data_IF_240781906180
#
_entry.id   IF_240781906180
#
_cell.length_a   1.000
_cell.length_b   1.000
_cell.length_c   1.000
_cell.angle_alpha   90.00
_cell.angle_beta   90.00
_cell.angle_gamma   90.00
#
_symmetry.space_group_name_H-M   'P 1'
#
loop_
_entity.id
_entity.type
_entity.pdbx_description
1 polymer ?
#
# COMPACT_ATOMS: atom_id res chain seq x y z
N UNK A 1 -87.01 -54.52 21.03
CA UNK A 1 -86.54 -53.36 21.62
C UNK A 1 -85.50 -53.46 22.62
N UNK A 2 -84.12 -54.01 23.07
CA UNK A 2 -83.15 -53.89 24.29
C UNK A 2 -82.50 -53.01 23.60
N UNK A 3 -82.08 -51.98 24.52
CA UNK A 3 -81.12 -50.90 23.86
C UNK A 3 -79.61 -51.44 24.74
N UNK A 4 -78.76 -52.11 23.97
CA UNK A 4 -77.14 -52.13 24.53
C UNK A 4 -76.43 -50.85 24.60
N UNK A 5 -75.90 -50.53 25.97
CA UNK A 5 -75.06 -49.82 26.55
C UNK A 5 -74.05 -49.96 25.95
N UNK A 6 -72.71 -49.02 26.45
CA UNK A 6 -71.26 -49.08 25.18
C UNK A 6 -70.67 -48.87 26.50
N UNK A 7 -69.32 -50.06 25.99
CA UNK A 7 -68.32 -50.63 27.09
C UNK A 7 -67.42 -48.91 28.14
N UNK A 8 -67.94 -49.30 28.96
CA UNK A 8 -66.81 -48.14 29.94
C UNK A 8 -65.23 -48.56 29.39
N UNK A 9 -64.07 -47.33 29.05
CA UNK A 9 -63.22 -47.81 29.85
C UNK A 9 -62.53 -47.97 30.33
N UNK A 10 -61.29 -48.51 30.68
CA UNK A 10 -60.37 -48.72 31.93
C UNK A 10 -60.00 -47.45 32.46
N UNK A 11 -59.88 -46.94 33.83
CA UNK A 11 -59.45 -46.03 34.57
C UNK A 11 -57.73 -45.93 34.33
N UNK A 12 -57.30 -44.79 33.86
CA UNK A 12 -56.14 -44.63 34.07
C UNK A 12 -55.03 -44.60 35.45
N UNK A 13 -53.82 -45.34 35.55
CA UNK A 13 -53.07 -45.33 36.63
C UNK A 13 -52.48 -44.75 36.83
N UNK A 14 -52.44 -43.70 38.01
CA UNK A 14 -52.08 -42.90 38.60
C UNK A 14 -50.29 -42.73 38.28
N UNK A 15 -49.76 -44.05 38.67
CA UNK A 15 -48.27 -44.47 38.44
C UNK A 15 -48.29 -44.80 37.05
N UNK A 16 -48.75 -44.75 36.18
CA UNK A 16 -48.88 -44.56 34.62
C UNK A 16 -48.11 -42.93 34.47
N UNK A 17 -48.61 -42.53 34.47
CA UNK A 17 -48.61 -40.78 34.81
C UNK A 17 -47.34 -40.54 35.08
N UNK A 18 -46.89 -40.44 36.33
CA UNK A 18 -45.83 -40.60 36.76
C UNK A 18 -44.51 -41.10 36.67
N UNK A 19 -44.34 -42.13 36.05
CA UNK A 19 -43.41 -43.17 35.39
C UNK A 19 -43.05 -42.20 34.00
N UNK A 20 -44.20 -42.04 33.49
CA UNK A 20 -44.08 -41.54 32.09
C UNK A 20 -43.23 -40.10 32.30
N UNK A 21 -43.65 -39.40 33.09
CA UNK A 21 -43.26 -37.77 33.49
C UNK A 21 -41.56 -37.90 33.82
N UNK A 22 -41.61 -38.81 34.84
CA UNK A 22 -40.03 -39.06 34.94
C UNK A 22 -38.97 -39.70 33.80
N UNK A 23 -39.80 -40.46 32.91
CA UNK A 23 -38.83 -41.04 31.79
C UNK A 23 -38.77 -40.11 30.94
N UNK A 24 -39.32 -38.63 30.54
CA UNK A 24 -39.72 -38.06 29.94
C UNK A 24 -38.54 -36.82 30.36
N UNK A 25 -38.23 -36.49 31.32
CA UNK A 25 -37.63 -35.61 32.02
C UNK A 25 -36.28 -36.10 31.93
N UNK A 26 -35.86 -37.36 31.67
CA UNK A 26 -35.02 -37.90 31.86
C UNK A 26 -33.87 -37.76 30.42
N UNK A 27 -34.93 -38.30 29.33
CA UNK A 27 -34.77 -38.39 28.28
C UNK A 27 -34.49 -36.62 27.40
N UNK A 28 -35.36 -35.34 28.08
CA UNK A 28 -34.76 -34.65 28.26
C UNK A 28 -33.82 -33.76 28.70
N UNK A 29 -33.07 -34.74 29.70
CA UNK A 29 -32.01 -34.13 30.15
C UNK A 29 -30.92 -34.81 29.21
N UNK A 30 -30.93 -36.35 29.05
CA UNK A 30 -30.01 -36.88 28.08
C UNK A 30 -29.54 -36.30 26.81
N UNK A 31 -30.87 -35.64 26.08
CA UNK A 31 -30.78 -34.77 24.85
C UNK A 31 -30.20 -33.45 25.80
N UNK A 32 -30.21 -32.74 26.41
CA UNK A 32 -29.84 -31.72 26.43
C UNK A 32 -27.94 -31.74 26.90
N UNK A 33 -27.79 -32.84 28.21
CA UNK A 33 -26.38 -33.24 27.77
C UNK A 33 -25.40 -33.97 26.31
N UNK A 34 -26.21 -34.39 25.34
CA UNK A 34 -26.00 -35.03 24.28
C UNK A 34 -25.47 -33.50 23.55
N UNK A 35 -26.60 -32.81 23.46
CA UNK A 35 -26.52 -31.18 22.77
C UNK A 35 -24.91 -30.37 23.11
N UNK A 36 -24.90 -30.41 24.51
CA UNK A 36 -23.93 -30.22 25.23
C UNK A 36 -22.52 -30.66 25.05
N UNK A 37 -22.42 -31.87 24.53
CA UNK A 37 -21.70 -32.70 24.14
C UNK A 37 -21.27 -32.27 22.89
N UNK A 38 -22.20 -32.16 21.98
CA UNK A 38 -22.29 -32.21 20.43
C UNK A 38 -21.63 -30.58 20.14
N UNK A 39 -22.32 -29.90 20.52
CA UNK A 39 -21.71 -28.50 20.84
C UNK A 39 -20.32 -28.40 20.91
N UNK A 40 -20.19 -28.85 22.44
CA UNK A 40 -18.52 -28.14 23.00
C UNK A 40 -17.64 -29.43 22.03
N UNK A 41 -17.47 -30.40 21.47
CA UNK A 41 -16.51 -30.93 20.49
C UNK A 41 -16.43 -30.30 19.28
N UNK A 42 -17.36 -29.69 19.12
CA UNK A 42 -17.05 -29.14 17.88
C UNK A 42 -16.66 -27.73 17.97
N UNK A 43 -16.82 -26.91 19.28
CA UNK A 43 -16.05 -25.75 19.67
C UNK A 43 -14.49 -26.19 19.70
N UNK A 44 -14.29 -27.05 20.63
CA UNK A 44 -12.32 -27.59 20.81
C UNK A 44 -12.05 -28.36 19.85
N UNK A 45 -12.63 -28.93 18.78
CA UNK A 45 -12.02 -28.96 17.26
C UNK A 45 -11.56 -27.89 16.83
N UNK A 46 -13.02 -26.94 16.27
CA UNK A 46 -12.48 -25.18 15.83
C UNK A 46 -11.45 -24.71 16.83
N UNK A 47 -11.52 -24.77 18.11
CA UNK A 47 -10.52 -24.28 18.83
C UNK A 47 -8.93 -24.62 18.65
N UNK A 48 -8.36 -26.08 18.50
CA UNK A 48 -6.94 -26.57 18.01
C UNK A 48 -7.09 -26.45 16.80
N UNK A 49 -7.95 -26.53 15.99
CA UNK A 49 -7.47 -26.10 14.31
C UNK A 49 -6.93 -24.54 14.28
N UNK A 50 -7.89 -23.42 15.12
CA UNK A 50 -6.94 -22.13 14.64
C UNK A 50 -5.65 -22.04 15.20
N UNK A 51 -5.51 -22.72 16.56
CA UNK A 51 -4.06 -22.86 16.94
C UNK A 51 -3.10 -23.35 16.34
N UNK A 52 -3.40 -24.43 15.98
CA UNK A 52 -2.59 -25.17 14.64
C UNK A 52 -2.67 -23.63 13.55
N UNK A 53 -3.27 -23.03 12.91
CA UNK A 53 -3.40 -22.19 11.97
C UNK A 53 -2.71 -21.07 11.98
N UNK A 54 -2.43 -20.47 13.58
CA UNK A 54 -1.32 -19.85 14.10
C UNK A 54 0.11 -20.22 14.02
N UNK A 55 0.21 -21.25 14.80
CA UNK A 55 1.41 -21.74 14.63
C UNK A 55 1.96 -21.97 13.05
N UNK A 56 1.43 -22.54 12.58
CA UNK A 56 1.94 -22.62 11.00
C UNK A 56 2.02 -20.89 10.29
N UNK A 57 1.18 -20.18 10.46
CA UNK A 57 1.49 -18.55 9.77
C UNK A 57 2.68 -18.55 10.73
N UNK A 58 3.20 -18.69 12.32
CA UNK A 58 4.33 -17.90 12.49
C UNK A 58 5.49 -18.85 12.11
N UNK A 59 5.57 -19.94 11.33
CA UNK A 59 6.38 -20.58 10.66
C UNK A 59 6.64 -20.04 9.68
N UNK A 60 5.86 -20.29 8.54
CA UNK A 60 5.38 -19.05 7.83
C UNK A 60 6.45 -17.84 7.11
N UNK A 61 5.84 -17.10 8.15
CA UNK A 61 6.31 -15.79 8.61
C UNK A 61 7.74 -15.57 8.43
N UNK A 62 8.36 -16.59 9.91
CA UNK A 62 9.90 -16.84 10.00
C UNK A 62 10.65 -17.43 8.23
N UNK A 63 10.03 -18.20 7.90
CA UNK A 63 10.52 -18.55 6.37
C UNK A 63 10.12 -17.66 5.35
N UNK A 64 9.42 -16.29 5.59
CA UNK A 64 9.87 -15.49 4.78
C UNK A 64 8.60 -15.73 3.59
N UNK A 65 7.65 -16.66 3.77
CA UNK A 65 5.91 -16.23 3.28
C UNK A 65 4.95 -15.83 3.31
N UNK A 66 5.41 -14.95 3.21
CA UNK A 66 4.43 -13.57 4.20
C UNK A 66 3.23 -13.46 3.52
N UNK A 67 2.68 -14.24 2.36
CA UNK A 67 1.50 -13.80 1.68
C UNK A 67 0.75 -14.87 2.42
N UNK A 68 1.13 -15.93 2.14
CA UNK A 68 0.48 -17.46 3.08
C UNK A 68 0.42 -17.29 4.49
N UNK A 69 1.36 -16.35 5.41
CA UNK A 69 1.21 -16.24 6.40
C UNK A 69 0.36 -15.23 6.89
N UNK A 70 0.04 -14.19 6.24
CA UNK A 70 -0.78 -13.35 6.32
C UNK A 70 -2.23 -14.01 6.04
N UNK A 71 -2.31 -14.44 5.13
CA UNK A 71 -3.88 -15.74 4.85
C UNK A 71 -4.53 -16.31 6.27
N UNK A 72 -3.35 -17.00 6.41
CA UNK A 72 -3.80 -18.07 7.98
C UNK A 72 -3.65 -16.90 9.19
N UNK A 73 -3.31 -16.18 9.08
CA UNK A 73 -3.68 -15.69 10.42
C UNK A 73 -4.66 -14.41 10.06
N UNK A 74 -4.70 -13.94 8.65
CA UNK A 74 -6.06 -13.48 8.24
C UNK A 74 -7.59 -14.44 9.32
N UNK A 75 -7.07 -15.59 8.58
CA UNK A 75 -8.37 -16.80 9.38
C UNK A 75 -8.43 -16.87 10.50
N UNK A 76 -7.21 -16.62 11.28
CA UNK A 76 -7.29 -16.85 12.68
C UNK A 76 -8.06 -15.65 13.48
N UNK A 77 -7.49 -14.77 12.74
CA UNK A 77 -8.56 -13.55 13.04
C UNK A 77 -9.62 -13.22 12.75
N UNK A 78 -9.91 -13.88 12.09
CA UNK A 78 -11.75 -13.75 12.03
C UNK A 78 -12.45 -15.00 12.55
N UNK A 79 -11.98 -15.79 13.88
CA UNK A 79 -12.76 -16.39 14.39
C UNK A 79 -12.93 -15.80 15.59
N UNK A 80 -13.85 -16.75 16.53
CA UNK A 80 -14.32 -16.07 17.43
C UNK A 80 -13.81 -16.31 18.75
N UNK A 81 -12.75 -16.56 18.84
CA UNK A 81 -11.53 -17.26 20.00
C UNK A 81 -10.39 -16.44 20.34
N UNK A 82 -9.85 -14.92 20.07
CA UNK A 82 -8.97 -14.19 20.53
C UNK A 82 -9.26 -13.57 20.73
N UNK A 83 -8.78 -12.63 22.10
CA UNK A 83 -9.11 -11.32 22.58
C UNK A 83 -8.48 -10.38 21.42
N UNK A 84 -9.38 -8.89 20.93
CA UNK A 84 -9.04 -7.83 20.06
C UNK A 84 -7.78 -6.95 20.31
N UNK A 85 -7.82 -7.22 21.79
CA UNK A 85 -6.10 -7.02 21.87
C UNK A 85 -4.53 -7.72 21.22
N UNK A 86 -4.82 -9.07 21.39
CA UNK A 86 -3.90 -9.78 20.83
C UNK A 86 -4.28 -9.68 19.49
N UNK A 87 -5.23 -9.84 18.46
CA UNK A 87 -5.72 -9.66 17.24
C UNK A 87 -4.74 -8.34 16.48
N UNK A 88 -5.32 -7.45 17.06
CA UNK A 88 -4.53 -6.14 17.24
C UNK A 88 -3.05 -6.12 17.31
N UNK A 89 -2.49 -6.62 18.47
CA UNK A 89 -1.02 -7.21 18.04
C UNK A 89 -0.48 -7.95 16.71
N UNK A 90 -1.53 -8.74 16.56
CA UNK A 90 -0.83 -10.08 15.24
C UNK A 90 -0.52 -8.87 13.98
N UNK A 91 -1.91 -8.33 13.70
CA UNK A 91 -2.53 -6.97 12.61
C UNK A 91 -1.28 -6.48 12.63
N UNK A 92 -1.01 -5.59 13.74
CA UNK A 92 0.11 -4.73 13.95
C UNK A 92 1.42 -5.16 13.57
N UNK A 93 1.66 -6.44 13.95
CA UNK A 93 3.09 -7.11 13.48
C UNK A 93 3.02 -7.60 12.13
N UNK A 94 1.99 -8.22 11.49
CA UNK A 94 2.11 -8.31 9.96
C UNK A 94 1.92 -6.93 9.43
N UNK A 95 1.08 -6.03 9.02
CA UNK A 95 1.36 -4.40 9.06
C UNK A 95 2.91 -4.03 8.81
N UNK A 96 3.70 -4.25 9.64
CA UNK A 96 5.19 -3.87 9.99
C UNK A 96 6.11 -4.84 8.96
N UNK A 97 5.54 -6.31 9.34
CA UNK A 97 6.64 -6.90 8.26
C UNK A 97 6.36 -6.56 7.11
N UNK A 98 5.05 -6.14 6.45
CA UNK A 98 4.64 -6.01 4.76
C UNK A 98 5.80 -4.20 4.71
N UNK A 99 5.38 -3.96 6.20
CA UNK A 99 6.21 -1.93 5.44
C UNK A 99 7.60 -1.95 5.66
N UNK A 100 8.01 -3.00 6.18
CA UNK A 100 9.64 -3.14 6.34
C UNK A 100 10.31 -3.95 4.95
N UNK A 101 9.11 -4.36 4.07
CA UNK A 101 9.28 -4.86 3.09
C UNK A 101 9.32 -3.78 1.74
N UNK A 102 8.52 -2.94 1.87
CA UNK A 102 8.18 -1.92 1.39
C UNK A 102 6.58 -2.53 0.26
N UNK A 103 6.24 -3.66 1.06
CA UNK A 103 4.93 -3.44 0.32
C UNK A 103 3.48 -2.96 1.33
N UNK A 104 3.45 -1.29 0.55
CA UNK A 104 2.89 -0.76 1.32
C UNK A 104 1.25 -0.52 1.69
N UNK A 105 0.85 -1.18 0.21
CA UNK A 105 -0.65 -1.32 0.47
C UNK A 105 -1.14 -2.90 1.47
N UNK A 106 -0.30 -3.57 1.30
CA UNK A 106 -0.73 -4.73 2.64
C UNK A 106 -0.35 -4.21 3.95
N UNK A 107 0.47 -3.22 3.91
CA UNK A 107 1.23 -3.05 5.10
C UNK A 107 -0.30 -2.10 5.58
N UNK A 108 -0.99 -1.45 5.12
CA UNK A 108 -2.02 -0.57 5.39
C UNK A 108 -3.26 -1.31 5.59
N UNK A 109 -3.80 -2.31 4.91
CA UNK A 109 -4.89 -3.03 5.28
C UNK A 109 -4.32 -3.71 6.72
N UNK A 110 -3.23 -4.04 7.25
CA UNK A 110 -2.84 -4.49 8.38
C UNK A 110 -3.43 -3.50 9.43
N UNK A 111 -2.19 -2.63 9.69
CA UNK A 111 -2.64 -1.43 10.04
C UNK A 111 -4.27 -1.27 10.55
N UNK A 112 -4.86 -0.72 9.41
CA UNK A 112 -5.93 -0.40 9.96
C UNK A 112 -7.00 -1.34 10.51
N UNK A 113 -6.94 -3.23 10.13
CA UNK A 113 -7.57 -3.99 10.89
C UNK A 113 -6.89 -4.04 12.39
N UNK A 114 -5.81 -3.25 12.45
CA UNK A 114 -5.24 -3.08 14.11
C UNK A 114 -6.14 -2.30 14.47
N UNK A 115 -6.17 -0.82 13.96
CA UNK A 115 -6.76 -0.13 14.48
C UNK A 115 -8.36 -0.16 14.76
N UNK A 116 -8.94 -0.53 13.95
CA UNK A 116 -10.43 -1.40 13.85
C UNK A 116 -10.51 -2.11 15.49
N UNK A 117 -9.66 -3.28 15.51
CA UNK A 117 -9.70 -4.23 16.72
C UNK A 117 -9.12 -3.61 17.95
N UNK A 118 -8.80 -1.92 17.63
CA UNK A 118 -8.32 -1.67 19.44
C UNK A 118 -7.02 -1.72 19.62
N UNK A 119 -5.84 -0.81 18.80
CA UNK A 119 -4.74 -1.24 19.07
C UNK A 119 -4.14 -0.78 20.72
N UNK A 120 -5.38 -0.17 21.30
CA UNK A 120 -4.52 0.30 22.77
C UNK A 120 -3.35 0.82 22.74
N UNK A 121 -2.65 0.42 23.49
CA UNK A 121 -0.77 1.29 23.99
C UNK A 121 -0.41 1.14 22.15
N UNK A 122 -0.22 0.78 21.43
CA UNK A 122 0.27 0.07 19.66
C UNK A 122 -0.67 1.69 19.19
N UNK A 123 -1.68 2.48 19.32
CA UNK A 123 -2.48 3.08 18.14
C UNK A 123 -1.57 4.14 17.97
N UNK A 124 -1.03 5.05 18.97
CA UNK A 124 0.42 5.41 18.18
C UNK A 124 1.13 5.66 17.10
N UNK A 125 1.74 4.31 17.42
CA UNK A 125 2.51 3.68 16.80
C UNK A 125 2.19 3.36 15.36
N UNK A 126 1.33 2.49 15.29
CA UNK A 126 0.08 2.28 14.25
C UNK A 126 -0.21 3.36 13.32
N UNK A 127 -0.34 4.78 13.86
CA UNK A 127 -0.63 6.08 13.36
C UNK A 127 0.18 6.13 12.47
N UNK A 128 1.29 6.45 13.28
CA UNK A 128 2.55 6.90 12.53
C UNK A 128 2.75 6.28 11.54
N UNK A 129 3.15 4.46 11.44
CA UNK A 129 3.28 3.68 10.15
C UNK A 129 2.38 3.77 8.92
N UNK A 130 0.73 4.52 9.58
CA UNK A 130 0.12 4.58 8.17
C UNK A 130 0.45 5.81 7.51
N UNK A 131 0.59 6.51 8.19
CA UNK A 131 1.03 7.94 7.99
C UNK A 131 2.71 7.49 6.93
N UNK A 132 3.48 7.21 7.71
CA UNK A 132 4.42 6.37 6.63
C UNK A 132 4.11 5.85 5.12
N UNK A 133 3.70 4.62 5.35
CA UNK A 133 2.99 3.71 4.10
C UNK A 133 2.54 4.61 3.06
N UNK A 134 1.27 5.42 3.48
CA UNK A 134 0.64 6.46 2.63
C UNK A 134 1.72 7.64 1.71
N UNK A 135 2.69 8.16 2.79
CA UNK A 135 3.84 8.58 2.20
C UNK A 135 4.49 8.26 1.18
N UNK A 136 5.50 6.93 1.44
CA UNK A 136 6.15 6.38 0.66
C UNK A 136 4.78 5.29 -0.84
N UNK A 137 3.93 5.59 -0.70
CA UNK A 137 2.77 5.33 -2.05
C UNK A 137 2.80 6.87 -2.55
N UNK A 138 3.74 8.09 -2.47
CA UNK A 138 3.27 9.44 -2.78
C UNK A 138 1.71 9.87 -2.60
N UNK A 139 0.49 8.78 -1.59
CA UNK A 139 -0.82 9.95 -1.26
C UNK A 139 -0.64 10.60 0.13
N UNK A 140 -0.06 11.71 -0.47
CA UNK A 140 0.50 12.54 0.53
C UNK A 140 -0.94 13.32 1.52
N UNK A 141 -2.37 13.40 0.38
CA UNK A 141 -3.45 14.45 0.85
C UNK A 141 -3.94 13.46 1.79
N UNK A 142 -3.85 11.65 1.42
CA UNK A 142 -4.71 10.66 2.35
C UNK A 142 -3.37 10.37 3.90
N UNK A 143 -2.18 10.86 3.59
CA UNK A 143 -1.16 10.95 5.11
C UNK A 143 -1.66 12.35 5.57
N UNK A 144 -2.05 13.35 5.27
CA UNK A 144 -2.33 14.59 5.73
C UNK A 144 -3.67 13.96 6.56
N UNK A 145 -4.34 13.77 5.64
CA UNK A 145 -6.12 13.89 6.55
C UNK A 145 -5.41 12.44 7.90
N UNK A 146 -5.20 11.31 7.68
CA UNK A 146 -4.72 10.42 8.58
C UNK A 146 -4.00 11.11 9.83
N UNK A 147 -2.82 12.14 9.78
CA UNK A 147 -2.72 12.98 10.69
C UNK A 147 -3.39 13.53 11.61
N UNK A 148 -4.13 14.29 10.67
CA UNK A 148 -5.06 15.43 11.38
C UNK A 148 -6.33 14.62 11.88
N UNK A 149 -6.77 13.85 11.42
CA UNK A 149 -7.67 12.73 11.84
C UNK A 149 -7.13 12.05 13.64
N UNK A 150 -5.88 12.37 13.77
CA UNK A 150 -5.36 11.41 14.96
C UNK A 150 -4.75 12.54 16.14
N UNK A 151 -4.75 14.09 15.52
CA UNK A 151 -3.75 15.19 16.47
C UNK A 151 -5.78 16.20 17.04
N UNK A 152 -6.59 15.69 16.23
CA UNK A 152 -7.87 16.03 16.91
C UNK A 152 -8.35 14.70 17.90
N UNK A 153 -7.94 15.14 18.98
CA UNK A 153 -8.39 13.80 20.09
C UNK A 153 -9.46 13.77 20.34
N UNK A 154 -10.03 12.06 19.89
CA UNK A 154 -11.27 11.77 21.20
C UNK A 154 -12.39 10.90 20.20
N UNK A 155 -12.41 10.62 18.94
CA UNK A 155 -13.60 9.99 18.14
C UNK A 155 -13.01 9.00 17.21
N UNK A 156 -13.33 7.70 18.00
CA UNK A 156 -13.30 6.20 16.94
C UNK A 156 -14.56 6.42 16.61
N UNK A 157 -15.10 5.84 15.52
CA UNK A 157 -16.22 5.33 15.09
C UNK A 157 -17.47 6.79 14.63
N UNK A 158 -17.30 7.44 13.47
CA UNK A 158 -18.55 7.26 12.58
C UNK A 158 -18.09 7.44 11.25
N UNK A 159 -18.71 6.42 10.39
CA UNK A 159 -18.69 7.19 9.08
C UNK A 159 -17.12 7.00 7.78
N UNK A 160 -16.89 5.55 7.76
CA UNK A 160 -16.75 5.15 6.21
C UNK A 160 -17.26 5.89 5.14
N UNK A 161 -18.46 6.40 5.66
CA UNK A 161 -19.27 7.54 4.26
C UNK A 161 -18.93 8.58 4.21
N UNK A 162 -18.28 9.33 5.26
CA UNK A 162 -18.22 10.56 5.73
C UNK A 162 -16.51 10.86 5.72
N UNK A 163 -16.04 9.94 5.58
CA UNK A 163 -14.17 9.89 5.31
C UNK A 163 -14.14 10.27 4.11
N UNK A 164 -15.10 9.57 3.19
CA UNK A 164 -15.18 10.01 1.69
C UNK A 164 -15.82 10.14 0.83
N UNK A 165 -16.57 11.27 0.94
CA UNK A 165 -18.03 11.53 0.18
C UNK A 165 -17.55 11.23 -1.27
N UNK A 166 -19.05 10.97 -2.12
CA UNK A 166 -19.31 10.98 -3.39
C UNK A 166 -19.21 12.78 -3.46
N UNK A 167 -18.55 13.06 -4.31
CA UNK A 167 -17.84 14.13 -5.04
C UNK A 167 -19.00 14.46 -6.64
N UNK A 168 -19.17 13.48 -7.32
CA UNK A 168 -19.48 13.39 -8.52
C UNK A 168 -20.12 12.26 -8.48
N UNK A 169 -21.48 12.15 -9.90
CA UNK A 169 -21.92 10.71 -10.19
C UNK A 169 -21.52 11.25 -11.91
N UNK A 170 -21.20 9.90 -12.80
CA UNK A 170 -21.18 9.82 -14.11
C UNK A 170 -22.01 8.50 -14.38
N UNK A 171 -23.01 8.45 -14.96
CA UNK A 171 -23.98 7.12 -15.12
C UNK A 171 -24.41 6.66 -14.07
N UNK A 172 -23.66 5.63 -13.71
CA UNK A 172 -24.28 4.79 -12.50
C UNK A 172 -22.82 4.53 -11.50
N UNK A 173 -22.10 5.21 -12.43
CA UNK A 173 -20.41 5.64 -11.37
C UNK A 173 -20.49 6.19 -10.87
N UNK A 174 -19.76 6.38 -9.24
CA UNK A 174 -19.47 7.20 -7.95
C UNK A 174 -18.52 7.12 -8.15
N UNK A 175 -18.08 9.15 -8.28
CA UNK A 175 -16.41 9.33 -8.27
C UNK A 175 -16.63 10.04 -6.87
N UNK A 176 -15.32 9.92 -5.70
CA UNK A 176 -15.71 10.03 -4.34
C UNK A 176 -14.44 10.79 -3.88
N UNK A 177 -13.88 11.41 -3.22
CA UNK A 177 -13.13 12.64 -2.55
C UNK A 177 -11.95 11.97 -3.06
N UNK A 178 -11.69 10.74 -2.47
CA UNK A 178 -10.43 9.97 -3.10
C UNK A 178 -10.13 10.16 -4.17
N UNK A 179 -10.41 9.70 -4.83
CA UNK A 179 -9.95 9.74 -6.11
C UNK A 179 -9.60 11.51 -6.89
N UNK A 180 -10.47 11.87 -6.26
CA UNK A 180 -9.67 13.51 -6.51
C UNK A 180 -8.50 13.72 -5.99
N UNK A 181 -8.45 13.30 -5.07
CA UNK A 181 -6.98 13.31 -4.00
C UNK A 181 -6.27 12.75 -4.56
N UNK A 182 -6.48 11.35 -4.91
CA UNK A 182 -5.34 10.51 -5.72
C UNK A 182 -5.03 11.00 -7.26
N UNK A 183 -5.79 12.03 -7.97
CA UNK A 183 -5.63 12.51 -9.04
C UNK A 183 -4.72 13.60 -8.36
N UNK A 184 -5.17 14.75 -7.91
CA UNK A 184 -3.83 15.38 -7.41
C UNK A 184 -2.63 15.30 -6.88
N UNK A 185 -2.61 14.15 -6.36
CA UNK A 185 -1.32 13.54 -5.50
C UNK A 185 -0.47 12.76 -6.76
N UNK A 186 -1.11 12.62 -7.98
CA UNK A 186 -0.16 12.02 -9.25
C UNK A 186 0.13 13.19 -10.14
N UNK A 187 0.00 14.51 -9.85
CA UNK A 187 0.44 15.64 -10.60
C UNK A 187 1.60 16.11 -9.96
N UNK A 188 2.69 16.66 -10.92
CA UNK A 188 3.63 17.82 -10.76
C UNK A 188 3.48 18.53 -9.73
N UNK A 189 4.18 18.53 -8.34
CA UNK A 189 3.97 19.35 -7.27
C UNK A 189 3.42 20.70 -7.87
N UNK A 190 4.37 21.11 -8.48
CA UNK A 190 4.13 22.63 -9.16
C UNK A 190 2.79 22.97 -9.49
N UNK A 191 1.98 21.86 -9.79
CA UNK A 191 0.52 22.03 -10.56
C UNK A 191 -0.31 21.69 -9.60
N UNK A 192 -0.03 21.07 -8.53
CA UNK A 192 -0.80 19.94 -7.63
C UNK A 192 -1.38 21.39 -6.40
N UNK A 193 0.09 22.58 -6.34
CA UNK A 193 0.27 23.59 -5.76
C UNK A 193 -1.26 25.08 -5.90
N UNK A 194 -1.68 24.78 -7.17
CA UNK A 194 -2.35 25.47 -7.85
C UNK A 194 -3.92 25.33 -7.69
N UNK A 195 -4.22 23.79 -6.98
CA UNK A 195 -5.26 23.88 -6.18
C UNK A 195 -5.70 23.52 -4.64
N UNK A 196 -4.78 24.37 -4.34
CA UNK A 196 -4.54 24.10 -2.47
C UNK A 196 -6.02 24.71 -2.13
N UNK A 197 -7.06 25.86 -2.37
CA UNK A 197 -7.95 26.11 -2.23
C UNK A 197 -9.46 26.01 -2.08
N UNK A 198 -10.39 25.67 -1.56
CA UNK A 198 -11.93 24.88 -2.44
C UNK A 198 -12.53 25.19 -3.66
N UNK A 199 -12.41 26.37 -3.73
CA UNK A 199 -12.84 27.24 -4.75
C UNK A 199 -11.83 26.42 -6.32
N UNK A 200 -10.91 26.29 -6.17
CA UNK A 200 -9.53 25.66 -7.07
C UNK A 200 -9.84 24.33 -6.61
N UNK A 201 -10.31 23.38 -5.74
CA UNK A 201 -10.65 22.18 -6.09
C UNK A 201 -12.15 21.92 -6.51
N UNK A 202 -12.80 22.59 -6.69
CA UNK A 202 -13.94 22.64 -7.30
C UNK A 202 -13.91 22.49 -9.16
N UNK A 203 -13.10 23.01 -9.19
CA UNK A 203 -12.61 23.70 -10.80
C UNK A 203 -11.61 22.15 -10.98
N UNK A 204 -10.78 21.97 -10.37
CA UNK A 204 -10.08 20.62 -10.41
C UNK A 204 -10.82 18.72 -10.68
N UNK A 205 -12.04 18.99 -9.71
CA UNK A 205 -12.90 18.03 -9.89
C UNK A 205 -13.74 17.76 -11.10
N UNK A 206 -14.07 18.85 -11.55
CA UNK A 206 -14.76 19.38 -12.54
C UNK A 206 -14.04 19.18 -14.33
N UNK A 207 -12.49 19.56 -14.40
CA UNK A 207 -11.42 19.21 -14.88
C UNK A 207 -11.24 17.53 -14.97
N UNK A 208 -11.03 17.23 -13.72
CA UNK A 208 -10.95 15.51 -13.54
C UNK A 208 -11.78 14.74 -14.06
N UNK A 209 -12.89 15.21 -13.80
CA UNK A 209 -14.17 14.60 -14.50
C UNK A 209 -14.51 14.52 -16.07
N UNK A 210 -13.85 15.77 -16.13
CA UNK A 210 -14.20 16.02 -17.79
C UNK A 210 -13.01 15.07 -18.55
N UNK A 211 -11.55 15.01 -18.15
CA UNK A 211 -10.86 14.00 -18.46
C UNK A 211 -11.37 12.67 -18.31
N UNK A 212 -11.80 12.31 -17.60
CA UNK A 212 -12.52 11.18 -17.53
C UNK A 212 -13.19 11.09 -18.63
N UNK A 213 -14.34 11.24 -18.82
CA UNK A 213 -15.17 11.63 -19.88
C UNK A 213 -14.39 11.06 -21.36
N UNK A 214 -13.79 11.88 -21.40
CA UNK A 214 -12.25 12.78 -22.59
C UNK A 214 -12.23 11.03 -22.89
N UNK A 215 -11.48 10.57 -21.97
CA UNK A 215 -10.80 9.26 -21.67
C UNK A 215 -11.59 8.14 -22.29
N UNK A 216 -12.93 8.20 -21.79
CA UNK A 216 -13.88 6.63 -22.16
C UNK A 216 -13.96 6.95 -23.60
N UNK A 217 -14.47 8.33 -24.10
CA UNK A 217 -14.91 8.69 -25.43
C UNK A 217 -13.29 8.17 -26.23
N UNK A 218 -12.18 8.48 -26.06
CA UNK A 218 -10.85 8.69 -26.90
C UNK A 218 -11.03 6.87 -27.39
N UNK A 219 -11.07 5.80 -25.76
CA UNK A 219 -11.59 4.60 -25.28
C UNK A 219 -12.58 3.74 -26.68
N UNK A 220 -13.42 4.24 -26.66
CA UNK A 220 -14.65 4.17 -27.77
C UNK A 220 -14.10 4.17 -28.86
N UNK A 221 -13.71 5.34 -29.72
CA UNK A 221 -12.86 5.56 -31.09
C UNK A 221 -11.63 4.71 -31.17
N UNK A 222 -11.41 4.10 -30.37
CA UNK A 222 -9.87 2.87 -30.52
C UNK A 222 -8.30 3.66 -30.45
N UNK A 223 -8.64 5.09 -29.70
CA UNK A 223 -7.34 5.98 -29.89
C UNK A 223 -6.40 4.78 -28.84
N UNK A 224 -6.63 4.47 -27.96
CA UNK A 224 -5.60 3.48 -27.57
C UNK A 224 -5.49 2.18 -27.92
N UNK A 225 -5.63 2.06 -29.05
CA UNK A 225 -4.69 1.21 -30.00
C UNK A 225 -4.31 1.61 -31.13
N UNK A 226 -4.31 3.05 -31.44
CA UNK A 226 -3.71 4.09 -32.44
C UNK A 226 -1.93 3.43 -32.55
N UNK A 227 -1.24 2.93 -33.61
CA UNK A 227 0.02 2.73 -33.59
C UNK A 227 1.16 3.79 -33.21
N UNK A 228 0.44 5.08 -33.27
CA UNK A 228 1.58 6.10 -32.74
C UNK A 228 0.93 6.25 -31.27
N UNK A 229 0.42 6.31 -30.91
CA UNK A 229 -0.26 5.96 -29.04
C UNK A 229 0.68 5.03 -28.32
N UNK A 230 0.58 3.63 -29.22
CA UNK A 230 1.17 2.74 -28.44
C UNK A 230 2.84 2.49 -28.67
N UNK A 231 3.44 3.18 -29.95
CA UNK A 231 5.07 3.42 -29.68
C UNK A 231 5.13 4.31 -29.26
N UNK A 232 4.44 5.38 -29.39
CA UNK A 232 4.81 6.47 -27.68
C UNK A 232 4.46 6.34 -26.13
N UNK A 233 4.17 5.04 -25.68
CA UNK A 233 3.81 4.53 -24.44
C UNK A 233 4.73 3.38 -24.16
N UNK A 234 5.57 3.09 -25.59
CA UNK A 234 6.27 1.92 -25.24
C UNK A 234 7.51 2.41 -25.16
N UNK A 235 8.00 3.59 -25.63
CA UNK A 235 9.07 4.49 -26.09
C UNK A 235 9.15 5.10 -24.63
N UNK A 236 8.41 5.90 -23.74
CA UNK A 236 8.17 6.16 -22.72
C UNK A 236 8.34 5.37 -21.12
N UNK A 237 7.95 3.89 -21.60
CA UNK A 237 7.87 3.01 -20.50
C UNK A 237 9.22 2.55 -20.50
N UNK A 238 10.17 2.38 -21.74
CA UNK A 238 11.21 1.83 -22.26
C UNK A 238 12.35 2.94 -21.43
N UNK A 239 11.88 3.87 -21.47
CA UNK A 239 13.01 5.25 -21.11
C UNK A 239 12.62 5.67 -19.58
N UNK A 240 11.27 5.17 -19.08
CA UNK A 240 11.12 5.04 -17.77
C UNK A 240 12.03 3.66 -16.77
N UNK A 241 11.34 2.85 -17.60
CA UNK A 241 12.37 1.53 -16.97
C UNK A 241 14.08 1.76 -17.18
N UNK A 242 14.48 2.10 -17.90
CA UNK A 242 16.49 2.63 -18.01
C UNK A 242 16.51 3.45 -17.11
N UNK A 243 15.75 4.39 -17.03
CA UNK A 243 15.59 5.66 -16.00
C UNK A 243 16.09 5.18 -14.75
N UNK A 244 15.03 4.35 -13.99
CA UNK A 244 14.98 3.33 -12.68
C UNK A 244 16.32 2.67 -12.95
N UNK A 245 16.75 1.79 -13.67
CA UNK A 245 17.98 1.11 -13.77
C UNK A 245 19.10 2.02 -13.11
N UNK A 246 19.32 3.16 -14.66
CA UNK A 246 20.27 3.59 -13.99
C UNK A 246 20.64 4.56 -12.84
N UNK A 247 19.05 4.80 -11.88
CA UNK A 247 19.23 5.38 -10.64
C UNK A 247 19.72 4.63 -9.77
N UNK A 248 19.23 3.14 -9.72
CA UNK A 248 19.57 2.40 -8.57
C UNK A 248 20.84 1.66 -9.19
N UNK A 249 21.33 1.47 -10.42
CA UNK A 249 22.60 0.61 -10.94
C UNK A 249 23.89 2.05 -10.61
N UNK A 250 23.58 3.20 -10.54
CA UNK A 250 24.60 4.44 -11.22
C UNK A 250 24.59 5.07 -9.97
N UNK A 251 23.56 6.28 -9.69
CA UNK A 251 23.17 6.93 -8.48
C UNK A 251 23.30 6.75 -7.52
N UNK A 252 22.76 6.01 -6.96
CA UNK A 252 22.46 5.31 -5.67
C UNK A 252 24.00 4.94 -5.16
N UNK A 253 24.70 4.07 -6.19
CA UNK A 253 26.21 3.78 -5.79
C UNK A 253 27.00 4.69 -6.06
N UNK A 254 27.15 5.70 -6.39
CA UNK A 254 28.23 7.15 -6.48
C UNK A 254 28.23 7.48 -4.95
N UNK A 255 29.43 6.75 -4.69
CA UNK A 255 30.53 7.66 -3.36
C UNK A 255 31.28 8.85 -3.46
N UNK A 256 30.87 9.83 -2.76
CA UNK A 256 31.82 11.27 -2.89
C UNK A 256 32.30 11.22 -1.77
N UNK A 257 33.69 11.27 -1.63
CA UNK A 257 34.37 11.43 -0.55
C UNK A 257 35.27 12.92 -0.42
N UNK A 258 35.14 13.30 0.33
CA UNK A 258 36.52 14.82 0.94
C UNK A 258 37.49 15.29 0.25
N UNK A 259 38.48 13.66 0.01
CA UNK A 259 39.67 14.07 -0.44
C UNK A 259 39.47 13.97 -2.07
N UNK A 260 38.67 13.01 -3.02
CA UNK A 260 38.21 13.48 -4.18
C UNK A 260 37.37 14.82 -4.32
N UNK A 261 37.01 15.33 -3.45
CA UNK A 261 36.86 17.09 -4.20
C UNK A 261 37.19 18.11 -3.88
N UNK A 262 38.23 17.85 -3.24
CA UNK A 262 39.42 18.54 -2.73
C UNK A 262 40.69 18.54 -3.99
N UNK A 263 40.83 17.49 -4.46
CA UNK A 263 41.82 16.67 -5.98
C UNK A 263 40.48 17.78 -6.68
N UNK A 264 39.29 17.54 -7.08
CA UNK A 264 38.90 17.85 -8.10
C UNK A 264 38.57 19.23 -8.01
N UNK A 265 38.91 20.26 -6.93
CA UNK A 265 39.02 21.00 -7.02
C UNK A 265 39.95 22.03 -7.47
N UNK A 266 41.10 21.55 -6.87
CA UNK A 266 42.55 21.78 -7.37
C UNK A 266 42.75 21.49 -8.68
N UNK A 267 42.35 20.34 -9.24
CA UNK A 267 42.65 20.47 -11.02
C UNK A 267 41.58 21.21 -11.45
N UNK A 268 40.23 21.39 -11.02
CA UNK A 268 39.63 22.26 -11.79
C UNK A 268 39.01 23.91 -11.17
N UNK A 269 40.56 24.60 -10.68
CA UNK A 269 40.24 26.08 -9.82
C UNK A 269 39.66 27.14 -10.60
N UNK A 270 40.40 27.04 -11.83
CA UNK A 270 39.75 28.39 -12.80
C UNK A 270 38.19 28.16 -13.43
N UNK A 271 37.45 26.92 -13.11
CA UNK A 271 36.31 26.72 -13.39
C UNK A 271 35.07 27.53 -12.76
N UNK A 272 35.94 27.29 -11.39
CA UNK A 272 35.13 28.25 -9.84
C UNK A 272 35.29 29.03 -9.75
N UNK A 273 36.07 30.34 -10.33
CA UNK A 273 36.51 31.50 -10.13
C UNK A 273 35.03 32.61 -10.77
N UNK A 274 35.17 33.28 -10.02
CA UNK A 274 33.79 34.63 -9.98
C UNK A 274 34.03 35.07 -11.08
N UNK A 275 33.18 35.45 -12.00
CA UNK A 275 33.17 36.71 -12.87
C UNK A 275 33.31 37.81 -12.21
N UNK A 276 34.56 38.81 -12.26
CA UNK A 276 34.68 40.28 -11.35
C UNK A 276 33.52 40.98 -11.82
N UNK A 277 33.10 41.66 -11.20
CA UNK A 277 32.77 43.24 -11.62
C UNK A 277 33.87 44.23 -12.33
N UNK A 278 33.72 44.99 -13.29
CA UNK A 278 34.37 45.62 -13.74
C UNK A 278 35.60 46.67 -12.53
N UNK A 279 36.51 46.11 -12.37
CA UNK A 279 37.82 47.04 -11.59
C UNK A 279 38.49 46.17 -10.57
N UNK A 280 37.77 44.75 -10.64
CA UNK A 280 38.06 44.23 -9.30
C UNK A 280 38.85 43.21 -9.57
N UNK A 281 39.97 42.68 -9.12
CA UNK A 281 41.10 41.56 -9.15
C UNK A 281 40.14 40.32 -8.59
N UNK A 282 40.55 38.83 -9.84
CA UNK A 282 39.51 38.23 -9.96
C UNK A 282 40.41 37.36 -8.78
N UNK A 283 39.36 36.94 -7.42
CA UNK A 283 40.06 36.43 -6.72
C UNK A 283 39.58 34.86 -6.51
N UNK A 284 40.69 34.18 -6.16
CA UNK A 284 40.26 32.54 -6.31
C UNK A 284 39.41 32.55 -5.42
N UNK A 285 38.70 31.23 -5.63
CA UNK A 285 38.00 31.32 -4.28
C UNK A 285 38.25 30.07 -3.48
N UNK A 286 38.03 29.84 -1.80
CA UNK A 286 38.52 28.74 -1.33
C UNK A 286 37.79 27.56 -1.40
N UNK A 287 37.88 26.42 -1.36
CA UNK A 287 37.61 25.08 -1.45
C UNK A 287 36.01 24.74 -0.54
N UNK A 288 36.26 25.61 0.62
CA UNK A 288 35.14 25.65 1.41
C UNK A 288 33.97 26.79 1.10
N UNK A 289 34.07 27.66 -0.07
CA UNK A 289 33.13 28.91 -0.73
C UNK A 289 32.84 28.04 -1.67
N UNK A 290 33.54 27.47 -2.46
CA UNK A 290 32.45 26.56 -3.31
C UNK A 290 32.51 24.77 -3.38
N UNK A 291 32.60 24.61 -1.93
CA UNK A 291 32.50 23.24 -1.90
C UNK A 291 31.09 22.28 -2.10
N UNK A 292 29.74 23.52 -2.18
CA UNK A 292 28.42 22.57 -2.98
C UNK A 292 28.75 22.66 -4.31
N UNK A 293 29.28 23.38 -5.21
CA UNK A 293 29.48 23.82 -6.72
C UNK A 293 30.70 22.70 -7.01
N UNK A 294 31.61 22.25 -6.17
CA UNK A 294 32.66 21.33 -6.47
C UNK A 294 31.87 19.85 -6.64
N UNK A 295 31.90 20.15 -5.08
CA UNK A 295 30.41 18.43 -5.39
C UNK A 295 29.54 18.39 -6.21
N UNK A 296 28.57 19.17 -6.45
CA UNK A 296 28.14 18.81 -7.74
C UNK A 296 28.53 18.80 -9.11
N UNK A 297 29.36 19.64 -9.42
CA UNK A 297 30.52 19.17 -10.78
C UNK A 297 31.04 18.07 -10.46
N UNK A 298 31.40 17.44 -9.39
CA UNK A 298 31.90 16.20 -9.44
C UNK A 298 31.72 14.96 -9.31
N UNK A 299 30.18 15.13 -8.82
CA UNK A 299 28.68 14.09 -8.71
C UNK A 299 28.56 13.97 -10.22
N UNK A 300 28.20 14.80 -10.51
CA UNK A 300 27.73 14.94 -12.55
C UNK A 300 29.20 14.12 -13.36
N UNK A 301 30.34 14.61 -13.22
CA UNK A 301 31.37 13.68 -13.99
C UNK A 301 31.66 12.33 -13.52
N UNK A 302 31.67 12.02 -11.88
CA UNK A 302 31.46 10.60 -11.67
C UNK A 302 29.81 9.65 -12.39
N UNK A 303 28.58 10.52 -12.24
CA UNK A 303 27.54 9.92 -12.65
C UNK A 303 27.91 9.77 -14.66
N UNK A 304 28.42 10.44 -15.26
CA UNK A 304 28.93 10.83 -16.77
C UNK A 304 29.58 9.42 -16.92
N UNK A 305 30.91 9.44 -15.81
CA UNK A 305 31.84 7.72 -15.97
C UNK A 305 31.53 6.74 -16.12
N UNK A 306 30.42 6.58 -14.96
CA UNK A 306 30.03 5.50 -14.52
C UNK A 306 28.70 5.01 -15.13
N UNK A 307 27.91 5.82 -15.95
CA UNK A 307 26.77 5.78 -16.93
C UNK A 307 27.72 4.93 -18.17
N UNK A 308 28.70 5.92 -18.61
CA UNK A 308 29.47 5.65 -20.01
C UNK A 308 30.09 3.93 -19.73
N UNK A 309 30.92 3.87 -18.47
CA UNK A 309 31.69 2.54 -18.39
C UNK A 309 30.23 1.34 -18.08
N UNK A 310 29.13 1.83 -17.78
CA UNK A 310 27.91 0.65 -17.59
C UNK A 310 27.53 0.17 -19.28
N UNK A 311 27.39 1.45 -20.10
CA UNK A 311 27.27 1.08 -21.46
C UNK A 311 28.23 0.61 -22.17
N UNK A 312 29.17 0.40 -22.04
CA UNK A 312 30.69 0.02 -22.63
C UNK A 312 30.33 -1.86 -22.30
N UNK A 313 30.53 -1.86 -21.03
CA UNK A 313 30.41 -3.15 -20.06
C UNK A 313 29.55 -3.93 -20.99
N UNK A 314 27.88 -3.66 -21.04
CA UNK A 314 26.89 -4.01 -21.80
C UNK A 314 27.36 -4.06 -23.23
N UNK A 315 28.17 -3.17 -23.77
CA UNK A 315 28.34 -3.27 -25.41
C UNK A 315 29.30 -4.40 -25.57
N UNK A 316 30.09 -4.81 -24.64
CA UNK A 316 31.19 -5.73 -24.69
C UNK A 316 30.60 -7.34 -24.37
N UNK A 317 29.40 -7.60 -23.46
CA UNK A 317 28.70 -8.61 -23.14
C UNK A 317 28.00 -8.83 -24.23
N UNK A 318 27.21 -7.82 -24.70
CA UNK A 318 26.39 -8.49 -25.68
C UNK A 318 26.93 -8.40 -27.13
N UNK A 319 28.28 -8.57 -27.00
CA UNK A 319 29.49 -8.57 -28.58
C UNK A 319 28.60 -7.93 -29.68
N UNK A 320 28.16 -6.21 -29.64
CA UNK A 320 27.41 -5.80 -30.35
C UNK A 320 28.68 -4.74 -31.67
N UNK A 321 28.33 -4.88 -32.87
CA UNK A 321 28.61 -4.43 -34.29
C UNK A 321 27.72 -3.62 -34.23
N UNK A 322 28.77 -2.00 -34.25
CA UNK A 322 28.23 -1.19 -34.95
C UNK A 322 28.78 -0.59 -36.31
N UNK A 323 27.30 0.21 -37.07
CA UNK A 323 27.97 0.48 -38.47
C UNK A 323 27.89 1.68 -38.42
N UNK A 324 28.34 2.72 -37.84
CA UNK A 324 28.26 4.35 -37.80
C UNK A 324 28.67 4.88 -38.93
N UNK A 325 28.92 4.01 -40.20
CA UNK A 325 29.13 4.79 -41.50
C UNK A 325 28.02 4.69 -42.46
N UNK A 326 27.25 3.83 -41.70
CA UNK A 326 25.61 3.52 -42.81
C UNK A 326 24.52 4.57 -42.02
N UNK A 327 24.94 5.39 -41.23
CA UNK A 327 24.24 6.61 -40.87
C UNK A 327 24.32 8.01 -41.30
N UNK A 328 26.02 8.24 -41.69
CA UNK A 328 26.06 9.70 -42.51
C UNK A 328 25.49 9.52 -43.98
N UNK A 329 24.41 10.25 -44.31
CA UNK A 329 24.18 10.00 -45.64
C UNK A 329 25.38 10.63 -46.24
N UNK A 330 25.96 10.11 -47.26
CA UNK A 330 27.01 10.06 -48.45
C UNK A 330 26.28 10.50 -49.13
N UNK A 331 26.07 12.22 -49.19
CA UNK A 331 26.16 12.87 -50.20
C UNK A 331 25.38 14.09 -49.74
N UNK A 332 26.63 15.50 -49.21
CA UNK A 332 26.03 17.09 -49.40
C UNK A 332 26.94 17.33 -49.65
#
# INVERSE_FOLDING_TARGET
MELRQPPTAPARSQKDGLVRGLLILNLLVLLGLCAILLLGKGAGDRAAGRELDREIASKLKAAGALDEAATLYGQYLAGEGAPPEARAKIAYSLGTTFLDRGQYEKALRWFYEAEALGAGNLSEDVGKKVVHALERMGRFHAAQAALESRTQLGGAAAAHSEADPVVARVGGEEFHRSDVERALDDLPPELAQAYGQPQQRAEFLKKFIADELLWRKARKLEYDDDPEVRRSQEALFRQLVVSRFVEKEVLDKIEVDEADLKNHFEANKARFRRPTKEGEPATEPTFEQVRAAVEQDYRRLKLQSAYNQLIEDELKTAEVVLYPERLSDADS
#
